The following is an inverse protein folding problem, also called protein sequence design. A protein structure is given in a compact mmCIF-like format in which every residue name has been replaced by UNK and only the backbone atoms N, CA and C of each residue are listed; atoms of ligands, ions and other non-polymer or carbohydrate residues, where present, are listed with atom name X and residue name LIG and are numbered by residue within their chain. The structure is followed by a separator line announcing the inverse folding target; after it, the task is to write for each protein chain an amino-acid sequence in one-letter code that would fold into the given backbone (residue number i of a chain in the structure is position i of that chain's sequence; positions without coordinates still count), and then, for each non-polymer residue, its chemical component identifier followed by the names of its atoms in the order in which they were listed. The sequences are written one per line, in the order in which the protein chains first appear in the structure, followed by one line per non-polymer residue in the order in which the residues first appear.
data_IF_742410435594
#
_entry.id   IF_742410435594
#
_cell.length_a   1.000
_cell.length_b   1.000
_cell.length_c   1.000
_cell.angle_alpha   90.00
_cell.angle_beta   90.00
_cell.angle_gamma   90.00
#
_symmetry.space_group_name_H-M   'P 1'
#
loop_
_entity.id
_entity.type
_entity.pdbx_description
1 polymer ?
#
# COMPACT_ATOMS: atom_id res chain seq x y z
N UNK A 1 -17.30 2.00 4.93
CA UNK A 1 -16.20 2.56 4.14
C UNK A 1 -16.48 3.84 3.33
N UNK A 2 -17.67 4.09 2.67
CA UNK A 2 -17.38 5.02 1.62
C UNK A 2 -17.87 6.57 2.88
N UNK A 3 -18.49 6.10 3.82
CA UNK A 3 -19.47 6.96 4.76
C UNK A 3 -17.81 7.09 5.98
N UNK A 4 -17.18 6.60 6.11
CA UNK A 4 -15.66 6.94 7.01
C UNK A 4 -15.02 8.09 6.27
N UNK A 5 -14.91 7.60 4.84
CA UNK A 5 -14.19 8.52 3.77
C UNK A 5 -14.55 9.66 3.53
N UNK A 6 -16.06 9.66 3.61
CA UNK A 6 -16.78 11.32 3.45
C UNK A 6 -16.45 12.01 4.70
N UNK A 7 -16.69 11.23 6.25
CA UNK A 7 -16.93 12.19 7.10
C UNK A 7 -15.34 12.25 7.99
N UNK A 8 -14.09 11.59 7.68
CA UNK A 8 -12.99 11.53 8.26
C UNK A 8 -11.80 11.87 7.02
N UNK A 9 -11.92 11.32 5.77
CA UNK A 9 -11.18 11.14 4.78
C UNK A 9 -10.20 9.93 5.45
N UNK A 10 -10.93 8.80 5.98
CA UNK A 10 -10.13 7.16 5.63
C UNK A 10 -10.92 7.01 4.61
N UNK A 11 -9.78 6.79 3.59
CA UNK A 11 -9.70 6.23 2.35
C UNK A 11 -8.67 5.82 1.63
N UNK A 12 -8.14 5.34 0.72
CA UNK A 12 -7.02 5.28 -0.19
C UNK A 12 -6.01 4.28 1.01
N UNK A 13 -4.66 4.98 0.89
CA UNK A 13 -4.07 4.72 2.19
C UNK A 13 -3.83 4.15 2.91
N UNK A 14 -5.24 5.15 3.71
CA UNK A 14 -5.71 4.98 5.37
C UNK A 14 -5.27 3.52 5.55
N UNK A 15 -6.13 2.77 4.76
CA UNK A 15 -6.36 1.31 5.05
C UNK A 15 -5.35 0.34 5.28
N UNK A 16 -4.60 0.52 3.83
CA UNK A 16 -3.34 0.18 3.31
C UNK A 16 -2.24 0.64 4.78
N UNK A 17 -2.24 1.67 5.29
CA UNK A 17 -1.09 1.82 6.22
C UNK A 17 -1.46 1.32 7.46
N UNK A 18 -2.95 0.32 8.07
CA UNK A 18 -3.03 -0.13 9.09
C UNK A 18 -3.56 -1.60 8.54
N UNK A 19 -3.14 -2.05 7.64
CA UNK A 19 -3.68 -3.29 6.99
C UNK A 19 -2.34 -4.58 7.23
N UNK A 20 -1.36 -3.97 7.35
CA UNK A 20 -0.48 -4.13 7.63
C UNK A 20 0.54 -4.46 9.13
N UNK A 21 -0.12 -3.87 10.36
CA UNK A 21 -0.34 -4.24 11.51
C UNK A 21 -1.09 -4.92 12.12
N UNK A 22 -1.70 -5.28 11.22
CA UNK A 22 -3.36 -6.23 11.66
C UNK A 22 -2.47 -7.72 11.79
N UNK A 23 -3.37 -8.89 12.03
CA UNK A 23 -3.33 -10.11 11.96
C UNK A 23 -4.39 -10.78 12.03
N UNK A 24 -4.16 -12.05 11.61
CA UNK A 24 -5.48 -13.11 11.48
C UNK A 24 -5.17 -14.04 12.56
N UNK A 25 -5.61 -13.93 14.16
CA UNK A 25 -5.24 -15.00 14.59
C UNK A 25 -6.46 -15.88 15.39
N UNK A 26 -6.61 -17.13 15.11
CA UNK A 26 -7.79 -17.75 15.53
C UNK A 26 -9.25 -17.52 14.76
N UNK A 27 -9.22 -16.70 13.40
CA UNK A 27 -10.49 -16.54 13.00
C UNK A 27 -10.79 -15.07 13.61
N UNK A 28 -10.33 -14.05 14.52
CA UNK A 28 -9.75 -13.04 15.08
C UNK A 28 -8.95 -11.57 14.22
N UNK A 29 -9.21 -10.49 13.49
CA UNK A 29 -8.69 -10.04 13.32
C UNK A 29 -8.05 -9.24 14.58
N UNK A 30 -6.97 -8.62 14.53
CA UNK A 30 -6.11 -7.86 15.55
C UNK A 30 -5.11 -7.10 15.41
N UNK A 31 -5.12 -6.16 15.76
CA UNK A 31 -3.26 -5.82 15.64
C UNK A 31 -2.42 -6.93 16.28
N UNK A 32 -1.36 -6.75 15.80
CA UNK A 32 -0.12 -7.57 15.78
C UNK A 32 0.70 -7.35 17.22
N UNK A 33 0.73 -8.52 18.01
CA UNK A 33 0.90 -8.16 19.45
C UNK A 33 2.59 -7.25 19.64
N UNK A 34 3.34 -7.04 19.07
CA UNK A 34 4.00 -5.80 19.18
C UNK A 34 3.63 -4.85 18.44
N UNK A 35 2.44 -4.51 17.66
CA UNK A 35 2.09 -3.02 18.02
C UNK A 35 0.84 -2.63 18.85
N UNK A 36 0.57 -1.26 19.43
CA UNK A 36 -0.50 -0.95 19.76
C UNK A 36 -1.54 0.27 18.98
N UNK A 37 -2.20 0.80 19.42
CA UNK A 37 -2.88 1.86 18.84
C UNK A 37 -2.18 3.26 18.81
N UNK A 38 -1.26 3.22 19.41
CA UNK A 38 -0.40 4.97 19.23
C UNK A 38 0.49 4.29 18.24
N UNK A 39 0.63 3.39 17.23
CA UNK A 39 1.60 2.63 16.42
C UNK A 39 0.62 3.00 15.14
N UNK A 40 -0.44 2.62 15.49
CA UNK A 40 -1.23 3.18 14.16
C UNK A 40 -1.76 4.70 14.07
N UNK A 41 -1.65 5.14 15.09
CA UNK A 41 -1.86 6.53 15.22
C UNK A 41 -0.69 7.53 14.59
N UNK A 42 0.84 7.15 15.52
CA UNK A 42 1.67 7.46 14.78
C UNK A 42 1.80 7.62 13.22
N UNK A 43 1.85 6.48 12.64
CA UNK A 43 1.90 6.11 11.56
C UNK A 43 0.74 6.67 10.41
N UNK A 44 -0.46 6.94 11.03
CA UNK A 44 -1.47 7.98 10.29
C UNK A 44 -2.14 8.45 11.13
N UNK A 45 -2.01 10.13 11.36
CA UNK A 45 -2.83 10.51 12.11
C UNK A 45 -4.45 10.86 11.71
N UNK A 46 -5.02 10.30 10.79
CA UNK A 46 -6.80 10.22 10.20
C UNK A 46 -6.81 8.89 11.09
N UNK A 47 -6.47 7.89 12.15
CA UNK A 47 -6.97 7.33 12.63
C UNK A 47 -6.89 7.55 14.28
N UNK A 48 -8.22 7.48 14.83
CA UNK A 48 -7.95 7.55 16.49
C UNK A 48 -8.64 6.05 16.87
N UNK A 49 -8.86 6.13 18.34
CA UNK A 49 -9.44 4.77 19.12
C UNK A 49 -10.61 4.74 18.21
N UNK A 50 -11.33 4.94 18.51
CA UNK A 50 -12.80 4.87 18.16
C UNK A 50 -12.74 4.68 16.74
N UNK A 51 -12.30 5.52 15.57
CA UNK A 51 -12.44 4.41 14.36
C UNK A 51 -11.63 3.43 13.94
N UNK A 52 -10.60 3.47 14.78
CA UNK A 52 -9.98 2.29 14.69
C UNK A 52 -10.61 0.57 15.10
N UNK A 53 -11.33 0.82 16.70
CA UNK A 53 -11.99 0.27 17.09
C UNK A 53 -13.16 -0.52 16.19
N UNK A 54 -14.06 0.53 15.61
CA UNK A 54 -15.09 0.54 14.80
C UNK A 54 -14.35 -0.36 13.26
N UNK A 55 -13.72 -0.20 12.74
CA UNK A 55 -12.98 -0.74 11.35
C UNK A 55 -12.82 -1.95 11.58
N UNK A 56 -12.10 -2.49 12.99
CA UNK A 56 -11.50 -3.70 13.49
C UNK A 56 -12.76 -4.76 13.66
N UNK A 57 -13.48 -4.19 14.24
CA UNK A 57 -14.91 -4.60 14.55
C UNK A 57 -16.06 -4.88 13.31
N UNK A 58 -15.52 -3.95 12.23
CA UNK A 58 -16.81 -4.24 10.71
C UNK A 58 -15.28 -5.03 10.28
N UNK A 59 -14.21 -5.61 9.96
CA UNK A 59 -13.21 -6.23 9.50
C UNK A 59 -13.69 -8.05 10.22
N UNK A 60 -14.00 -8.02 11.50
CA UNK A 60 -14.16 -9.48 11.83
C UNK A 60 -15.92 -9.57 11.66
N UNK A 61 -16.16 -9.03 11.63
CA UNK A 61 -17.73 -8.71 10.83
C UNK A 61 -17.90 -9.62 9.46
N UNK A 62 -17.32 -8.48 8.58
CA UNK A 62 -17.10 -8.90 7.25
C UNK A 62 -16.49 -10.57 7.32
N UNK A 63 -14.83 -10.94 7.97
CA UNK A 63 -14.54 -11.98 7.86
C UNK A 63 -15.38 -13.07 8.04
N UNK A 64 -16.30 -13.34 9.57
CA UNK A 64 -17.47 -14.25 9.89
C UNK A 64 -18.35 -13.99 8.81
N UNK A 65 -19.09 -13.39 8.43
CA UNK A 65 -20.33 -13.05 7.34
C UNK A 65 -20.02 -13.59 6.08
N UNK A 66 -18.81 -13.12 5.67
CA UNK A 66 -18.19 -14.00 4.21
C UNK A 66 -17.72 -15.05 4.41
N UNK A 67 -17.82 -15.62 4.92
CA UNK A 67 -16.83 -16.90 5.20
C UNK A 67 -15.44 -16.80 4.46
N UNK A 68 -15.39 -15.80 4.53
CA UNK A 68 -13.89 -15.42 3.76
C UNK A 68 -12.68 -16.00 4.28
N UNK A 69 -12.33 -17.01 5.15
CA UNK A 69 -11.66 -18.09 5.23
C UNK A 69 -11.71 -19.05 4.00
N UNK A 70 -12.85 -19.75 3.91
CA UNK A 70 -13.48 -20.48 3.15
C UNK A 70 -13.44 -20.08 1.59
N UNK A 71 -13.39 -18.78 1.21
CA UNK A 71 -13.36 -18.17 0.11
C UNK A 71 -12.05 -18.36 -0.19
N UNK A 72 -10.76 -17.54 0.55
CA UNK A 72 -9.21 -18.00 0.41
C UNK A 72 -8.91 -19.13 -0.04
N UNK A 73 -9.24 -20.14 0.98
CA UNK A 73 -8.72 -21.25 0.55
C UNK A 73 -8.94 -21.47 -0.79
N UNK A 74 -10.30 -21.49 -0.86
CA UNK A 74 -11.04 -22.10 -2.53
C UNK A 74 -10.27 -21.43 -3.60
N UNK A 75 -9.29 -20.44 -3.31
CA UNK A 75 -8.51 -19.58 -4.27
C UNK A 75 -6.84 -19.55 -4.28
N UNK A 76 -7.02 -20.75 -3.40
CA UNK A 76 -4.88 -20.58 -3.08
C UNK A 76 -4.31 -20.61 -4.76
N UNK A 77 -5.26 -21.46 -5.40
CA UNK A 77 -4.28 -21.48 -6.63
C UNK A 77 -3.99 -20.49 -7.53
N UNK A 78 -5.16 -19.32 -6.91
CA UNK A 78 -4.69 -17.99 -7.86
C UNK A 78 -3.49 -16.87 -7.63
N UNK A 79 -3.56 -16.98 -5.59
CA UNK A 79 -2.67 -16.54 -5.10
C UNK A 79 -1.41 -16.97 -5.62
N UNK A 80 -0.91 -18.53 -5.63
CA UNK A 80 0.25 -19.23 -5.96
C UNK A 80 0.16 -18.78 -7.29
N UNK A 81 -0.21 -18.81 -8.18
CA UNK A 81 0.19 -18.46 -9.30
C UNK A 81 0.35 -16.87 -9.81
N UNK A 82 0.15 -15.81 -8.77
CA UNK A 82 0.42 -14.40 -8.74
C UNK A 82 1.52 -14.62 -8.26
N UNK A 83 2.05 -14.84 -6.99
CA UNK A 83 3.22 -15.63 -6.40
C UNK A 83 4.60 -15.57 -7.79
N UNK A 84 4.07 -16.56 -8.33
CA UNK A 84 5.26 -17.09 -8.95
C UNK A 84 5.48 -16.32 -9.89
N UNK A 85 4.39 -15.72 -10.42
CA UNK A 85 4.76 -14.50 -11.52
C UNK A 85 5.40 -13.36 -11.04
N UNK A 86 4.93 -13.11 -10.06
CA UNK A 86 5.63 -11.92 -9.79
C UNK A 86 7.23 -12.43 -8.94
N UNK A 87 7.47 -13.42 -8.71
CA UNK A 87 8.96 -14.03 -8.58
C UNK A 87 9.71 -13.88 -9.84
N UNK A 88 9.22 -14.04 -10.67
CA UNK A 88 9.22 -14.20 -11.87
C UNK A 88 10.07 -12.92 -12.51
N UNK A 89 9.11 -11.66 -12.37
CA UNK A 89 9.53 -10.33 -12.42
C UNK A 89 10.24 -9.59 -11.48
N UNK A 90 10.08 -9.97 -10.58
CA UNK A 90 11.20 -9.32 -9.27
C UNK A 90 12.27 -9.72 -9.57
N UNK A 91 12.36 -11.48 -9.96
CA UNK A 91 14.08 -11.49 -9.99
C UNK A 91 15.00 -10.18 -11.57
N UNK A 92 13.84 -9.99 -12.42
CA UNK A 92 14.28 -9.00 -13.24
C UNK A 92 14.82 -7.82 -12.79
N UNK A 93 14.02 -7.28 -11.36
CA UNK A 93 13.98 -6.25 -10.85
C UNK A 93 15.80 -5.91 -10.21
N UNK A 94 16.12 -4.67 -10.90
CA UNK A 94 17.56 -4.58 -10.52
C UNK A 94 17.24 -3.76 -9.58
N UNK A 95 17.56 -3.55 -8.10
CA UNK A 95 17.76 -2.58 -6.95
C UNK A 95 18.97 -1.78 -7.15
N UNK A 96 19.94 -2.52 -6.98
CA UNK A 96 21.24 -1.40 -7.16
C UNK A 96 21.56 0.05 -7.56
N UNK A 97 20.60 0.35 -8.30
CA UNK A 97 20.45 1.52 -8.74
C UNK A 97 19.76 2.99 -8.06
N UNK A 98 18.95 2.15 -6.62
CA UNK A 98 18.45 2.73 -5.57
C UNK A 98 19.67 3.57 -4.79
N UNK A 99 20.29 2.74 -4.23
CA UNK A 99 21.96 3.01 -3.82
C UNK A 99 22.71 4.18 -4.31
N UNK A 100 22.71 3.75 -5.55
CA UNK A 100 23.83 4.86 -6.49
C UNK A 100 22.76 6.05 -6.69
N UNK A 101 21.33 6.20 -7.33
CA UNK A 101 20.94 7.24 -6.94
C UNK A 101 20.43 7.82 -6.14
N UNK A 102 20.12 7.43 -5.08
CA UNK A 102 19.81 8.21 -3.53
C UNK A 102 21.19 8.10 -2.66
N UNK A 103 21.93 7.74 -2.83
CA UNK A 103 23.49 7.88 -2.01
C UNK A 103 23.21 6.91 -0.77
N UNK A 104 22.60 6.30 -0.40
CA UNK A 104 22.10 5.34 0.81
C UNK A 104 21.99 4.20 0.64
N UNK A 105 23.05 3.58 1.48
CA UNK A 105 22.91 1.64 1.37
C UNK A 105 21.54 1.54 1.71
N UNK A 106 21.80 0.44 1.06
CA UNK A 106 20.49 -0.64 1.35
C UNK A 106 20.21 -1.91 2.47
N UNK A 107 21.42 -1.27 2.93
CA UNK A 107 21.43 -2.70 4.17
C UNK A 107 20.59 -2.64 5.23
N UNK A 108 20.17 -3.78 5.09
CA UNK A 108 18.94 -4.47 5.79
C UNK A 108 17.66 -3.54 4.84
N UNK A 109 17.56 -3.29 3.93
CA UNK A 109 16.49 -2.87 2.97
C UNK A 109 16.18 -4.41 2.28
N UNK A 110 14.55 -5.09 3.09
CA UNK A 110 14.56 -6.05 2.60
C UNK A 110 12.78 -5.77 2.08
N UNK A 111 12.48 -5.24 0.53
CA UNK A 111 11.21 -4.91 0.55
C UNK A 111 10.06 -6.38 0.43
N UNK A 112 8.70 -6.24 1.02
CA UNK A 112 8.64 -7.26 0.87
C UNK A 112 6.90 -6.76 -0.57
N UNK A 113 6.42 -7.47 -0.89
CA UNK A 113 5.31 -7.24 -2.00
C UNK A 113 4.20 -7.91 -1.48
N UNK A 114 3.36 -6.93 -1.78
CA UNK A 114 2.12 -7.74 -0.71
C UNK A 114 1.40 -7.77 -2.29
N UNK A 115 0.53 -8.74 -3.02
CA UNK A 115 -0.07 -8.87 -4.02
C UNK A 115 -1.33 -9.10 -3.68
N UNK A 116 -2.33 -8.09 -4.04
CA UNK A 116 -3.55 -8.04 -4.19
C UNK A 116 -4.45 -8.59 -5.42
N UNK A 117 -5.22 -9.27 -5.29
CA UNK A 117 -5.93 -10.08 -6.45
C UNK A 117 -7.40 -8.98 -6.96
N UNK A 118 -7.91 -8.26 -5.75
CA UNK A 118 -9.12 -7.17 -5.84
C UNK A 118 -9.06 -5.51 -5.51
N UNK A 119 -7.51 -5.46 -5.53
CA UNK A 119 -7.55 -3.75 -5.37
C UNK A 119 -7.49 -3.04 -6.80
N UNK A 120 -7.90 -3.87 -7.68
CA UNK A 120 -7.56 -3.22 -9.25
C UNK A 120 -6.70 -2.55 -9.40
N UNK A 121 -6.38 -1.25 -9.96
CA UNK A 121 -4.99 -0.65 -10.31
C UNK A 121 -4.39 0.77 -9.44
N UNK A 122 -5.02 0.18 -8.22
CA UNK A 122 -4.32 0.99 -6.85
C UNK A 122 -2.94 -0.11 -6.37
N UNK A 123 -2.24 0.37 -6.36
CA UNK A 123 -0.82 0.48 -5.78
C UNK A 123 -0.67 1.50 -4.56
N UNK A 124 0.50 1.28 -3.56
CA UNK A 124 0.38 1.95 -2.46
C UNK A 124 1.85 1.74 -1.96
N UNK A 125 2.75 2.28 -1.31
CA UNK A 125 4.08 2.53 -0.80
C UNK A 125 3.45 2.09 0.56
N UNK A 126 3.54 1.28 1.71
CA UNK A 126 3.35 1.02 3.05
C UNK A 126 4.30 1.10 3.95
N UNK A 127 4.07 1.05 5.31
CA UNK A 127 5.25 0.94 6.48
C UNK A 127 6.12 -0.37 5.79
N UNK A 128 7.16 -0.17 6.95
CA UNK A 128 8.42 -1.16 6.90
C UNK A 128 8.63 -1.45 5.60
N UNK A 129 9.38 -0.35 4.46
CA UNK A 129 9.28 -0.83 2.82
C UNK A 129 8.27 -1.85 2.08
N UNK A 130 7.53 -2.31 2.46
CA UNK A 130 6.60 -2.86 1.90
C UNK A 130 5.83 -2.15 0.74
N UNK A 131 4.94 -2.88 -0.07
CA UNK A 131 3.94 -2.31 -1.17
C UNK A 131 3.29 -3.21 -1.27
N UNK A 132 1.68 -2.68 -1.80
CA UNK A 132 0.62 -3.10 -2.10
C UNK A 132 1.08 -3.06 -3.24
N UNK A 133 0.73 -4.27 -4.49
CA UNK A 133 0.26 -4.33 -5.75
C UNK A 133 -0.85 -4.87 -5.93
N UNK A 134 -1.80 -4.12 -6.71
CA UNK A 134 -3.03 -4.38 -7.41
C UNK A 134 -2.33 -5.63 -8.86
N UNK A 135 -2.73 -6.28 -9.22
CA UNK A 135 -2.96 -7.35 -10.53
C UNK A 135 -3.80 -7.59 -10.63
N UNK A 136 -4.25 -7.17 -12.15
CA UNK A 136 -4.83 -8.12 -13.24
C UNK A 136 -5.02 -9.40 -13.80
N UNK A 137 -6.30 -9.86 -14.41
CA UNK A 137 -5.81 -11.00 -14.72
C UNK A 137 -5.44 -11.02 -16.12
N UNK A 138 -4.86 -12.11 -16.63
CA UNK A 138 -4.80 -12.14 -18.43
C UNK A 138 -6.09 -12.51 -19.00
N UNK A 139 -6.04 -13.33 -20.55
CA UNK A 139 -7.00 -13.18 -20.70
C UNK A 139 -7.58 -14.67 -20.69
N UNK A 140 -6.94 -15.60 -20.20
CA UNK A 140 -7.05 -16.63 -19.62
C UNK A 140 -7.75 -16.69 -18.11
N UNK A 141 -8.09 -15.42 -17.47
CA UNK A 141 -8.55 -15.07 -16.03
C UNK A 141 -7.09 -15.58 -15.19
N UNK A 142 -6.43 -15.93 -15.20
CA UNK A 142 -4.88 -15.78 -13.98
C UNK A 142 -4.66 -14.26 -13.31
N UNK A 143 -4.41 -14.46 -12.71
CA UNK A 143 -3.42 -13.35 -12.23
C UNK A 143 -2.02 -13.37 -12.99
N UNK A 144 -1.98 -11.86 -13.64
CA UNK A 144 -0.93 -11.80 -14.14
C UNK A 144 -0.06 -10.10 -13.96
N UNK A 145 1.53 -10.40 -13.11
CA UNK A 145 1.69 -8.79 -12.76
C UNK A 145 2.80 -7.91 -14.07
N UNK A 146 2.59 -8.95 -14.92
CA UNK A 146 3.20 -8.53 -16.45
C UNK A 146 2.53 -7.55 -17.02
N UNK A 147 1.44 -8.02 -17.13
CA UNK A 147 0.62 -7.25 -18.13
C UNK A 147 0.55 -5.97 -18.20
N UNK A 148 0.50 -5.06 -17.01
CA UNK A 148 0.46 -3.44 -16.72
C UNK A 148 1.90 -3.33 -16.22
N UNK A 149 3.07 -2.84 -16.63
CA UNK A 149 4.00 -2.21 -16.40
C UNK A 149 4.71 -2.43 -15.00
N UNK A 150 4.27 -3.31 -14.39
CA UNK A 150 3.77 -3.65 -12.82
C UNK A 150 5.34 -2.86 -12.37
N UNK A 151 6.59 -3.92 -13.46
CA UNK A 151 7.83 -3.28 -12.55
C UNK A 151 8.18 -1.80 -12.34
N UNK A 152 7.68 -1.02 -13.70
CA UNK A 152 8.16 0.26 -13.11
C UNK A 152 7.29 1.01 -11.94
N UNK A 153 6.04 0.52 -11.70
CA UNK A 153 5.16 0.62 -10.21
C UNK A 153 5.89 0.61 -9.25
N UNK A 154 6.43 -0.86 -8.90
CA UNK A 154 6.58 -1.76 -7.93
C UNK A 154 8.46 -0.33 -7.34
N UNK A 155 9.01 -0.15 -8.64
CA UNK A 155 10.03 0.93 -8.70
C UNK A 155 9.57 2.20 -8.11
N UNK A 156 7.88 2.88 -8.37
CA UNK A 156 7.35 3.61 -8.06
C UNK A 156 7.41 3.91 -6.35
N UNK A 157 6.40 2.42 -6.11
CA UNK A 157 6.25 2.41 -5.14
C UNK A 157 7.60 2.48 -3.91
N UNK A 158 8.78 1.61 -4.39
CA UNK A 158 9.82 1.57 -3.64
C UNK A 158 10.37 3.13 -2.72
N UNK A 159 10.72 3.68 -4.36
CA UNK A 159 10.94 5.09 -4.36
C UNK A 159 10.41 5.92 -3.36
N UNK A 160 8.98 5.88 -2.95
CA UNK A 160 8.66 6.80 -2.28
C UNK A 160 8.94 6.33 -0.25
N UNK A 161 9.66 4.98 -0.02
CA UNK A 161 10.78 5.15 1.10
C UNK A 161 12.09 5.77 1.12
N UNK A 162 12.38 5.90 -0.22
CA UNK A 162 13.53 7.31 -0.16
C UNK A 162 13.02 8.17 -0.69
N UNK A 163 11.99 8.86 -1.13
CA UNK A 163 12.01 10.02 -1.42
C UNK A 163 11.32 11.09 -0.42
N UNK A 164 10.21 10.49 0.01
CA UNK A 164 8.96 10.56 1.39
C UNK A 164 10.05 11.38 2.13
N UNK A 165 11.17 10.78 2.87
CA UNK A 165 11.95 11.52 4.35
C UNK A 165 12.74 12.46 3.48
N UNK A 166 13.11 12.85 1.82
CA UNK A 166 13.72 13.64 1.72
C UNK A 166 12.91 14.67 1.39
N UNK A 167 11.21 14.87 0.85
CA UNK A 167 10.56 15.55 0.75
C UNK A 167 10.97 16.38 2.51
N UNK A 168 10.02 15.29 3.46
CA UNK A 168 9.54 15.88 4.68
C UNK A 168 10.67 16.85 5.39
N UNK A 169 12.40 16.75 4.62
CA UNK A 169 13.21 16.77 5.51
C UNK A 169 13.62 18.64 5.15
N UNK A 170 13.55 18.16 3.60
CA UNK A 170 13.54 19.68 3.26
C UNK A 170 12.24 20.62 2.53
N UNK A 171 10.81 20.10 3.29
CA UNK A 171 10.15 20.48 3.29
C UNK A 171 10.23 22.02 3.30
N UNK A 172 10.76 22.56 3.97
CA UNK A 172 10.54 24.41 4.73
C UNK A 172 11.09 25.11 3.52
N UNK A 173 12.16 24.64 2.45
CA UNK A 173 12.80 24.92 2.08
C UNK A 173 12.45 24.75 0.47
N UNK A 174 11.48 23.61 0.27
CA UNK A 174 10.86 23.40 -1.35
C UNK A 174 9.25 24.17 -1.47
N UNK A 175 8.81 24.61 -0.03
CA UNK A 175 7.27 24.95 0.13
C UNK A 175 7.28 26.02 -0.60
N UNK A 176 8.42 27.06 -0.27
CA UNK A 176 8.19 28.51 -1.48
C UNK A 176 7.92 28.36 -2.96
N UNK A 177 9.11 27.08 -3.08
CA UNK A 177 9.09 26.95 -4.87
C UNK A 177 7.64 26.43 -5.27
N UNK A 178 7.27 25.38 -4.50
CA UNK A 178 6.35 24.75 -4.81
C UNK A 178 4.87 25.89 -5.01
N UNK A 179 4.56 26.50 -4.03
CA UNK A 179 3.73 27.85 -3.97
C UNK A 179 3.84 28.26 -5.58
N UNK A 180 5.16 28.47 -5.89
CA UNK A 180 5.33 29.39 -7.28
C UNK A 180 5.03 28.51 -8.64
N UNK A 181 5.19 27.15 -8.59
CA UNK A 181 4.90 26.26 -9.54
C UNK A 181 3.25 25.66 -9.44
N UNK A 182 2.77 25.78 -8.07
CA UNK A 182 1.36 24.92 -8.37
C UNK A 182 0.31 25.41 -9.18
N UNK A 183 0.19 27.31 -9.53
CA UNK A 183 -0.85 27.52 -10.41
C UNK A 183 -0.21 27.29 -12.02
N UNK A 184 0.59 26.74 -11.94
CA UNK A 184 0.74 26.21 -13.61
C UNK A 184 0.47 24.78 -13.59
N UNK A 185 0.13 24.16 -12.22
CA UNK A 185 0.17 23.06 -12.67
C UNK A 185 -1.05 22.31 -12.18
N UNK A 186 -1.77 23.25 -11.40
CA UNK A 186 -2.94 22.87 -10.85
C UNK A 186 -4.21 22.06 -11.71
N UNK A 187 -4.37 22.75 -13.11
CA UNK A 187 -5.22 21.74 -13.97
C UNK A 187 -5.12 20.54 -14.31
N UNK A 188 -3.50 20.80 -14.39
CA UNK A 188 -3.35 19.30 -14.47
C UNK A 188 -3.11 18.02 -13.82
N UNK A 189 -3.19 18.58 -12.46
CA UNK A 189 -3.19 17.66 -11.08
C UNK A 189 -4.71 17.31 -10.47
N UNK A 190 -5.65 18.65 -10.95
CA UNK A 190 -6.60 18.19 -10.64
C UNK A 190 -7.27 17.67 -11.68
N UNK A 191 -6.64 17.32 -12.63
CA UNK A 191 -7.37 16.11 -13.92
C UNK A 191 -7.12 14.65 -13.80
N UNK A 192 -6.24 14.63 -12.90
CA UNK A 192 -5.25 13.71 -12.67
C UNK A 192 -5.66 13.17 -11.09
N UNK A 193 -6.75 14.15 -10.47
CA UNK A 193 -7.29 13.69 -9.21
C UNK A 193 -6.56 13.88 -8.20
N UNK A 194 -5.39 14.66 -8.45
CA UNK A 194 -4.43 15.36 -6.72
C UNK A 194 -5.11 16.22 -6.16
N UNK A 195 -5.92 16.97 -6.36
CA UNK A 195 -6.58 18.00 -5.74
C UNK A 195 -7.83 17.27 -4.93
#
# INVERSE_FOLDING_TARGET
MRELNQAHGIGYNAITNVADLLQIKNGIISLQPQYDMSDVFERDSRWNESLLTEFITMLNRFYDKSNFQKFYKNHQKLYKVAEERMDTLLARANTDWFENFFGRSLDGFSPEVYISLVNGASNYAMGNNSVLIGVFDDAEGLPNPTNYNTLPVLIHEWGHHFTNQIVFEYWTQMRDAAELIYPYVESAMNQAGYA
#
